data_IF_959547177015
#
_entry.id   IF_959547177015
#
_cell.length_a   1.000
_cell.length_b   1.000
_cell.length_c   1.000
_cell.angle_alpha   90.00
_cell.angle_beta   90.00
_cell.angle_gamma   90.00
#
_symmetry.space_group_name_H-M   'P 1'
#
loop_
_entity.id
_entity.type
_entity.pdbx_description
1 polymer ?
#
# COMPACT_ATOMS: atom_id res chain seq x y z
N UNK A 1 -24.46 9.55 3.93
CA UNK A 1 -23.52 8.40 4.18
C UNK A 1 -23.90 6.76 3.97
N UNK A 2 -23.40 6.44 2.82
CA UNK A 2 -24.49 5.49 2.19
C UNK A 2 -23.30 3.96 3.26
N UNK A 3 -24.45 3.22 3.70
CA UNK A 3 -23.78 1.80 4.47
C UNK A 3 -22.46 1.45 4.13
N UNK A 4 -22.43 1.41 2.39
CA UNK A 4 -21.20 0.49 1.59
C UNK A 4 -19.93 0.54 2.03
N UNK A 5 -19.77 1.76 2.23
CA UNK A 5 -18.15 2.44 2.98
C UNK A 5 -17.77 1.61 3.99
N UNK A 6 -18.69 1.18 5.05
CA UNK A 6 -17.73 0.50 6.16
C UNK A 6 -17.96 -0.76 5.99
N UNK A 7 -19.01 -1.61 5.29
CA UNK A 7 -18.74 -3.00 5.37
C UNK A 7 -17.38 -3.79 3.97
N UNK A 8 -17.06 -3.00 2.85
CA UNK A 8 -15.80 -3.02 2.02
C UNK A 8 -14.73 -2.85 2.75
N UNK A 9 -14.49 -2.13 3.36
CA UNK A 9 -13.21 -2.01 4.18
C UNK A 9 -13.11 -3.04 5.60
N UNK A 10 -14.30 -2.93 5.89
CA UNK A 10 -14.23 -4.44 7.13
C UNK A 10 -13.64 -5.61 6.94
N UNK A 11 -14.31 -5.48 5.58
CA UNK A 11 -14.38 -7.14 4.50
C UNK A 11 -12.72 -7.51 4.40
N UNK A 12 -12.32 -6.06 3.62
CA UNK A 12 -11.11 -6.42 3.28
C UNK A 12 -9.97 -6.36 4.52
N UNK A 13 -9.70 -5.99 5.88
CA UNK A 13 -9.16 -5.62 6.68
C UNK A 13 -9.67 -7.46 6.72
N UNK A 14 -10.27 -7.99 7.37
CA UNK A 14 -10.58 -9.52 7.48
C UNK A 14 -9.88 -10.41 6.67
N UNK A 15 -9.83 -10.08 5.39
CA UNK A 15 -9.77 -11.55 4.14
C UNK A 15 -7.67 -11.04 4.90
N UNK A 16 -7.49 -9.80 5.33
CA UNK A 16 -5.98 -9.14 5.53
C UNK A 16 -5.82 -10.52 6.61
N UNK A 17 -6.51 -10.03 7.98
CA UNK A 17 -6.25 -10.94 9.08
C UNK A 17 -6.01 -12.17 8.70
N UNK A 18 -7.02 -12.49 8.35
CA UNK A 18 -7.30 -14.06 8.19
C UNK A 18 -6.15 -14.60 6.95
N UNK A 19 -5.70 -14.17 6.23
CA UNK A 19 -4.50 -14.21 5.34
C UNK A 19 -3.22 -14.85 6.14
N UNK A 20 -3.02 -13.60 7.02
CA UNK A 20 -1.52 -13.48 8.28
C UNK A 20 -1.77 -14.47 9.27
N UNK A 21 -3.35 -14.56 9.87
CA UNK A 21 -3.14 -15.57 10.84
C UNK A 21 -3.55 -17.15 10.47
N UNK A 22 -3.58 -17.18 9.55
CA UNK A 22 -3.73 -18.71 8.57
C UNK A 22 -2.84 -19.21 7.80
N UNK A 23 -1.75 -18.45 7.57
CA UNK A 23 -0.46 -18.16 6.79
C UNK A 23 -0.66 -18.62 5.21
N UNK A 24 -2.15 -17.94 4.59
CA UNK A 24 -2.33 -18.40 3.35
C UNK A 24 -1.61 -18.11 1.85
N UNK A 25 -0.48 -17.33 2.27
CA UNK A 25 0.44 -16.41 1.50
C UNK A 25 -0.15 -15.64 0.57
N UNK A 26 -1.17 -15.07 0.66
CA UNK A 26 -2.52 -14.03 -0.30
C UNK A 26 -1.80 -13.17 -0.94
N UNK A 27 -2.17 -13.38 -2.11
CA UNK A 27 -1.50 -11.97 -2.98
C UNK A 27 -2.55 -10.81 -2.97
N UNK A 28 -2.85 -9.62 -1.97
CA UNK A 28 -3.92 -8.69 -1.79
C UNK A 28 -3.31 -7.43 -2.35
N UNK A 29 -3.59 -6.32 -3.00
CA UNK A 29 -3.81 -5.04 -2.61
C UNK A 29 -3.36 -4.35 -1.32
N UNK A 30 -2.50 -3.81 -0.75
CA UNK A 30 -1.96 -3.20 0.35
C UNK A 30 -0.81 -2.28 0.62
N UNK A 31 -1.41 -1.19 1.05
CA UNK A 31 -0.41 0.02 1.43
C UNK A 31 0.59 -0.58 1.75
N UNK A 32 1.56 -0.43 1.46
CA UNK A 32 3.25 -0.53 1.69
C UNK A 32 3.76 0.59 1.37
N UNK A 33 5.31 0.47 2.47
CA UNK A 33 6.48 1.41 2.35
C UNK A 33 6.54 1.04 0.93
N UNK A 34 7.60 1.72 0.06
CA UNK A 34 8.30 0.91 -1.31
C UNK A 34 10.01 1.67 -0.68
N UNK A 35 10.59 0.23 -1.06
CA UNK A 35 12.04 0.75 -0.69
C UNK A 35 13.28 0.36 -1.75
N UNK A 36 12.73 0.64 -2.97
CA UNK A 36 13.10 0.47 -4.55
C UNK A 36 12.35 -0.17 -5.16
N UNK A 37 11.02 -0.50 -5.12
CA UNK A 37 10.18 -0.98 -6.13
C UNK A 37 9.28 -0.30 -7.26
N UNK A 38 9.38 -0.25 -8.28
CA UNK A 38 9.03 0.60 -9.09
C UNK A 38 9.98 1.32 -9.15
N UNK A 39 11.17 1.45 -8.74
CA UNK A 39 11.76 2.69 -8.74
C UNK A 39 11.85 3.74 -7.89
N UNK A 40 10.77 3.65 -7.05
CA UNK A 40 10.63 4.48 -5.75
C UNK A 40 11.03 4.24 -4.20
N UNK A 41 11.45 4.82 -3.38
CA UNK A 41 12.24 5.06 -2.24
C UNK A 41 11.23 5.79 -1.22
N UNK A 42 10.95 5.65 -0.01
CA UNK A 42 10.33 6.26 0.88
C UNK A 42 8.87 6.57 0.81
N UNK A 43 8.66 5.99 0.21
CA UNK A 43 6.78 6.11 0.13
C UNK A 43 5.59 5.22 0.21
N UNK A 44 4.51 5.51 0.79
CA UNK A 44 3.14 4.20 0.83
C UNK A 44 2.38 4.25 -0.26
N UNK A 45 2.41 3.27 -0.92
CA UNK A 45 1.00 3.45 -2.17
C UNK A 45 0.72 1.92 -1.69
N UNK A 46 -0.54 2.07 -2.45
CA UNK A 46 -1.37 0.82 -2.54
C UNK A 46 -0.80 0.07 -3.77
N UNK A 47 0.01 -1.27 -3.51
CA UNK A 47 0.73 -2.32 -4.30
C UNK A 47 0.42 -4.02 -4.52
N UNK A 48 0.28 -4.46 -4.97
CA UNK A 48 0.23 -5.94 -4.86
C UNK A 48 1.57 -6.29 -4.10
N UNK A 49 0.97 -7.00 -2.68
CA UNK A 49 1.81 -7.56 -1.80
C UNK A 49 1.62 -8.80 -1.52
N UNK A 50 2.61 -10.10 -1.03
CA UNK A 50 2.26 -11.29 -0.56
C UNK A 50 2.21 -11.16 1.31
N UNK A 51 0.92 -11.35 1.58
CA UNK A 51 1.05 -11.49 2.95
C UNK A 51 1.13 -12.78 3.76
N UNK A 52 1.73 -12.74 4.74
CA UNK A 52 2.14 -14.19 5.28
C UNK A 52 1.99 -14.06 6.43
N UNK A 53 2.49 -15.08 7.11
CA UNK A 53 2.37 -14.84 8.75
C UNK A 53 3.18 -13.60 9.39
N UNK A 54 3.77 -13.22 8.82
CA UNK A 54 4.94 -12.09 9.29
C UNK A 54 4.39 -10.74 8.68
N UNK A 55 3.43 -10.73 7.96
CA UNK A 55 2.59 -9.93 7.65
C UNK A 55 2.95 -9.37 5.74
N UNK A 56 3.90 -8.32 5.24
CA UNK A 56 4.08 -8.44 4.07
C UNK A 56 5.60 -9.16 3.77
N UNK A 57 5.57 -10.12 3.18
CA UNK A 57 6.61 -11.16 3.06
C UNK A 57 7.66 -10.35 1.38
N UNK A 58 6.38 -10.26 0.62
CA UNK A 58 7.07 -9.36 -0.39
C UNK A 58 6.44 -8.42 -1.20
N UNK A 59 6.85 -7.32 -2.19
CA UNK A 59 5.31 -6.88 -2.87
C UNK A 59 6.20 -7.41 -4.74
N UNK A 60 4.88 -7.35 -4.87
CA UNK A 60 5.09 -7.92 -6.33
C UNK A 60 5.11 -6.98 -7.14
N UNK A 61 6.39 -6.58 -7.65
CA UNK A 61 6.58 -5.58 -8.70
C UNK A 61 5.75 -6.02 -10.25
N UNK A 62 5.08 -5.13 -10.42
CA UNK A 62 4.54 -5.68 -12.29
C UNK A 62 5.19 -5.29 -13.57
N UNK A 63 5.24 -5.87 -14.53
CA UNK A 63 6.10 -4.93 -16.01
C UNK A 63 4.86 -4.04 -16.05
N UNK A 64 5.28 -2.91 -15.96
CA UNK A 64 4.16 -1.72 -16.27
C UNK A 64 4.53 -0.94 -17.60
N UNK A 65 3.91 -0.42 -18.26
CA UNK A 65 4.03 0.09 -19.48
C UNK A 65 4.59 1.89 -18.79
N UNK A 66 5.06 2.10 -20.03
CA UNK A 66 5.80 3.57 -19.66
C UNK A 66 4.63 4.35 -19.32
N UNK A 67 3.16 4.53 -19.61
CA UNK A 67 2.11 5.07 -19.18
C UNK A 67 1.67 5.00 -17.68
N UNK A 68 1.94 3.33 -17.35
CA UNK A 68 1.19 3.09 -15.91
C UNK A 68 2.40 3.59 -15.23
N UNK A 69 3.59 3.19 -15.61
CA UNK A 69 4.67 3.78 -14.79
C UNK A 69 4.85 5.38 -14.53
N UNK A 70 4.68 6.35 -15.32
CA UNK A 70 4.23 7.44 -15.01
C UNK A 70 2.63 7.74 -13.78
N UNK A 71 1.91 6.64 -14.46
CA UNK A 71 0.80 7.16 -13.41
C UNK A 71 1.28 6.60 -11.70
N UNK A 72 2.01 5.77 -11.75
CA UNK A 72 2.90 5.06 -10.32
C UNK A 72 3.94 6.47 -9.91
N UNK A 73 4.56 6.76 -11.13
CA UNK A 73 4.97 7.71 -10.05
C UNK A 73 4.22 8.69 -9.74
N UNK A 74 3.53 9.43 -10.38
CA UNK A 74 2.32 10.88 -10.54
C UNK A 74 1.71 10.44 -8.40
N UNK A 75 1.21 8.99 -8.60
CA UNK A 75 0.43 8.64 -7.55
C UNK A 75 1.44 8.64 -5.84
N UNK A 76 2.97 8.37 -6.09
CA UNK A 76 3.86 8.01 -5.82
C UNK A 76 3.97 9.88 -4.86
N UNK A 77 3.63 10.71 -6.17
CA UNK A 77 4.37 12.25 -5.75
C UNK A 77 3.34 13.14 -4.95
N UNK A 78 1.97 12.62 -5.44
CA UNK A 78 0.90 13.06 -4.73
C UNK A 78 0.63 12.62 -3.48
N UNK A 79 1.04 11.35 -2.76
CA UNK A 79 1.74 11.26 -1.64
C UNK A 79 2.17 12.15 -0.53
N UNK A 80 3.70 11.89 -1.28
CA UNK A 80 4.63 12.26 -0.89
C UNK A 80 4.27 14.66 -0.17
N UNK A 81 3.52 14.71 -1.54
CA UNK A 81 3.17 15.97 -1.54
C UNK A 81 2.46 16.22 -0.48
N UNK A 82 1.32 15.61 0.27
CA UNK A 82 0.62 15.45 1.23
C UNK A 82 0.61 15.37 2.49
N UNK A 83 2.11 14.18 2.57
CA UNK A 83 2.67 13.47 3.77
C UNK A 83 3.70 14.58 4.58
N UNK A 84 4.54 15.36 3.40
CA UNK A 84 5.45 16.42 3.81
C UNK A 84 5.28 17.37 4.62
N UNK A 85 4.06 17.90 4.55
CA UNK A 85 3.10 18.96 5.95
C UNK A 85 3.36 18.22 7.10
N UNK A 86 2.37 16.75 6.87
CA UNK A 86 2.19 16.30 8.21
C UNK A 86 3.47 15.87 9.23
N UNK A 87 4.18 15.47 8.49
CA UNK A 87 5.58 15.06 8.66
C UNK A 87 6.00 16.44 10.12
N UNK A 88 6.01 17.83 9.51
CA UNK A 88 6.94 18.86 9.79
C UNK A 88 6.06 19.02 11.25
N UNK A 89 4.53 18.95 11.06
CA UNK A 89 3.62 19.24 12.00
C UNK A 89 3.86 18.09 13.35
N UNK A 90 4.05 16.96 12.71
CA UNK A 90 4.61 15.34 14.60
C UNK A 90 6.10 15.48 14.61
N UNK A 91 6.97 16.33 13.81
CA UNK A 91 8.20 16.73 14.55
C UNK A 91 8.86 17.62 15.69
N UNK A 92 7.53 18.76 15.18
CA UNK A 92 7.96 20.06 16.47
C UNK A 92 7.11 19.71 17.61
N UNK A 93 6.98 18.73 18.36
CA UNK A 93 6.46 18.04 19.20
C UNK A 93 8.10 17.68 19.87
#
# INVERSE_FOLDING_TARGET
MSRDAFFAPASAVSVMVESILLNQSRLLPVATCLQGEYGLNDVVIGVPCRLGCAGVENILELHLTDGEREAVQISAQSVRDQYDPAQKILAMN
#
